data_IF_145146513048
#
_entry.id   IF_145146513048
#
_cell.length_a   1.000
_cell.length_b   1.000
_cell.length_c   1.000
_cell.angle_alpha   90.00
_cell.angle_beta   90.00
_cell.angle_gamma   90.00
#
_symmetry.space_group_name_H-M   'P 1'
#
loop_
_entity.id
_entity.type
_entity.pdbx_description
1 polymer ?
#
# COMPACT_ATOMS: atom_id res chain seq x y z
N UNK A 1 1.80 5.03 -15.85
CA UNK A 1 2.75 3.34 -15.37
C UNK A 1 3.70 3.77 -14.81
N UNK A 2 3.81 2.42 -13.40
CA UNK A 2 5.33 2.21 -12.60
C UNK A 2 6.04 1.15 -13.45
N UNK A 3 7.34 1.70 -13.86
CA UNK A 3 7.94 0.21 -13.91
C UNK A 3 9.60 0.34 -13.18
N UNK A 4 10.05 -0.45 -13.04
CA UNK A 4 10.99 -0.89 -12.10
C UNK A 4 11.93 -1.94 -13.06
N UNK A 5 13.23 -1.71 -13.19
CA UNK A 5 14.15 -2.94 -13.89
C UNK A 5 15.32 -3.01 -13.64
N UNK A 6 15.76 -4.16 -13.34
CA UNK A 6 17.10 -5.07 -12.70
C UNK A 6 17.65 -3.73 -11.77
N UNK A 7 16.32 -3.96 -10.70
CA UNK A 7 16.92 -3.23 -9.17
C UNK A 7 17.31 -4.34 -8.24
N UNK A 8 18.52 -3.90 -7.90
CA UNK A 8 19.83 -5.00 -6.77
C UNK A 8 19.80 -3.88 -5.89
N UNK A 9 19.48 -4.60 -5.02
CA UNK A 9 19.55 -3.47 -3.48
C UNK A 9 20.75 -3.89 -2.37
N UNK A 10 21.40 -3.56 -2.19
CA UNK A 10 22.70 -4.13 -1.09
C UNK A 10 22.42 -2.99 0.37
N UNK A 11 22.44 -3.84 1.36
CA UNK A 11 22.12 -2.81 2.94
C UNK A 11 23.12 -3.60 3.49
N UNK A 12 23.76 -2.61 4.26
CA UNK A 12 25.43 -3.23 5.32
C UNK A 12 25.83 -4.94 4.54
N UNK A 13 26.43 -4.52 3.37
CA UNK A 13 27.00 -5.71 2.61
C UNK A 13 26.34 -7.38 2.07
N UNK A 14 24.77 -6.55 2.24
CA UNK A 14 23.56 -8.11 1.95
C UNK A 14 23.42 -7.36 1.00
N UNK A 15 22.63 -7.88 0.12
CA UNK A 15 22.24 -8.00 -1.10
C UNK A 15 20.54 -8.06 -0.77
N UNK A 16 19.90 -7.54 -0.44
CA UNK A 16 18.48 -7.51 -0.34
C UNK A 16 17.46 -7.64 -1.34
N UNK A 17 17.88 -6.91 -2.65
CA UNK A 17 17.27 -7.32 -4.07
C UNK A 17 18.37 -8.01 -4.72
N UNK A 18 17.62 -8.68 -5.44
CA UNK A 18 18.61 -9.19 -6.27
C UNK A 18 18.11 -8.89 -8.04
N UNK A 19 18.23 -8.25 -9.03
CA UNK A 19 17.84 -8.21 -10.09
C UNK A 19 16.31 -8.37 -10.17
N UNK A 20 15.43 -7.69 -9.57
CA UNK A 20 14.00 -7.57 -9.26
C UNK A 20 13.49 -6.27 -10.55
N UNK A 21 12.26 -7.38 -10.73
CA UNK A 21 11.76 -6.60 -11.95
C UNK A 21 10.55 -6.44 -11.94
N UNK A 22 9.20 -5.32 -11.86
CA UNK A 22 8.16 -5.26 -11.44
C UNK A 22 7.70 -4.00 -12.88
N UNK A 23 6.59 -4.46 -12.31
CA UNK A 23 5.20 -3.26 -13.53
C UNK A 23 4.05 -2.83 -12.98
N UNK A 24 3.42 -2.02 -12.82
CA UNK A 24 2.25 -1.42 -11.86
C UNK A 24 1.45 -0.38 -13.14
N UNK A 25 -0.01 -0.79 -12.71
CA UNK A 25 -0.57 0.07 -13.89
C UNK A 25 -1.55 0.90 -13.29
N UNK A 26 -1.83 2.18 -13.83
CA UNK A 26 -3.01 3.08 -13.24
C UNK A 26 -4.26 2.43 -13.55
N UNK A 27 -4.83 2.61 -12.81
CA UNK A 27 -6.52 1.85 -12.71
C UNK A 27 -6.89 0.73 -11.81
N UNK A 28 -5.33 0.33 -11.14
CA UNK A 28 -5.48 -1.41 -10.84
C UNK A 28 -4.61 -1.25 -9.41
N UNK A 29 -4.88 -2.29 -8.34
CA UNK A 29 -4.26 -2.37 -6.81
C UNK A 29 -2.77 -3.47 -7.72
N UNK A 30 -1.98 -3.38 -7.25
CA UNK A 30 -0.58 -3.99 -7.28
C UNK A 30 -0.23 -4.50 -5.76
N UNK A 31 -0.52 -5.83 -5.79
CA UNK A 31 -0.26 -6.15 -4.50
C UNK A 31 1.27 -6.82 -4.14
N UNK A 32 2.27 -6.67 -3.71
CA UNK A 32 3.49 -6.85 -3.05
C UNK A 32 3.37 -8.07 -2.16
N UNK A 33 3.60 -9.11 -2.14
CA UNK A 33 3.71 -10.13 -1.24
C UNK A 33 4.66 -11.45 -1.06
N UNK A 34 4.62 -12.03 0.29
CA UNK A 34 5.75 -12.85 0.26
C UNK A 34 6.10 -12.98 1.91
N UNK A 35 6.97 -13.88 1.99
CA UNK A 35 7.44 -14.69 3.87
C UNK A 35 8.02 -12.81 4.11
N UNK A 36 8.13 -13.14 5.83
CA UNK A 36 8.58 -11.72 6.07
C UNK A 36 10.46 -12.12 6.08
N UNK A 37 10.83 -10.66 6.03
CA UNK A 37 12.40 -10.61 5.49
C UNK A 37 12.72 -10.85 3.73
N UNK A 38 11.71 -10.93 2.90
CA UNK A 38 11.98 -11.14 1.68
C UNK A 38 12.27 -10.12 0.79
N UNK A 39 12.13 -9.01 1.62
CA UNK A 39 12.61 -7.56 0.38
C UNK A 39 11.47 -7.03 -0.21
N UNK A 40 10.18 -7.29 0.44
CA UNK A 40 9.04 -6.43 -0.03
C UNK A 40 8.92 -4.80 0.57
N UNK A 41 8.86 -4.45 1.81
CA UNK A 41 9.09 -3.17 2.32
C UNK A 41 10.55 -2.48 1.37
N UNK A 42 11.44 -3.20 1.59
CA UNK A 42 12.67 -2.72 0.73
C UNK A 42 12.51 -1.93 -0.64
N UNK A 43 11.69 -3.58 -1.35
CA UNK A 43 10.88 -3.27 -2.60
C UNK A 43 10.58 -1.98 -2.74
N UNK A 44 9.10 -1.99 -1.81
CA UNK A 44 8.51 -0.87 -2.24
C UNK A 44 9.21 0.74 -1.69
N UNK A 45 10.36 0.88 -0.45
CA UNK A 45 11.31 2.10 -0.24
C UNK A 45 11.89 2.52 -1.93
N UNK A 46 12.67 1.25 -2.35
CA UNK A 46 12.95 1.48 -3.83
C UNK A 46 11.82 2.14 -5.04
N UNK A 47 10.76 1.56 -4.99
CA UNK A 47 10.08 2.25 -5.82
C UNK A 47 8.92 3.55 -5.40
N UNK A 48 9.67 3.93 -4.26
CA UNK A 48 8.55 5.57 -3.87
C UNK A 48 10.35 6.09 -3.85
N UNK A 49 11.00 5.96 -4.43
CA UNK A 49 12.62 7.10 -4.53
C UNK A 49 12.99 7.32 -2.72
N UNK A 50 12.28 6.53 -1.80
CA UNK A 50 12.80 6.36 -0.29
C UNK A 50 14.58 5.90 -0.41
N UNK A 51 14.69 4.77 -0.89
CA UNK A 51 15.77 4.09 -1.24
C UNK A 51 16.85 4.17 -2.34
N UNK A 52 17.93 4.50 -2.44
CA UNK A 52 18.47 4.42 -3.89
C UNK A 52 18.84 2.40 -4.02
N UNK A 53 18.97 2.11 -4.90
CA UNK A 53 19.23 1.08 -5.68
C UNK A 53 19.92 1.23 -7.25
N UNK A 54 20.99 -0.16 -7.99
CA UNK A 54 21.05 0.08 -8.78
C UNK A 54 19.62 -0.78 -9.58
N UNK A 55 19.71 -0.05 -10.95
CA UNK A 55 18.95 -0.34 -11.63
C UNK A 55 17.75 1.08 -12.20
N UNK A 56 16.81 0.76 -12.48
CA UNK A 56 16.00 1.93 -12.99
C UNK A 56 14.42 1.71 -12.75
N UNK A 57 14.22 2.56 -11.87
CA UNK A 57 12.38 2.51 -11.83
C UNK A 57 11.92 4.13 -12.34
N UNK A 58 10.34 3.98 -12.78
CA UNK A 58 10.04 5.21 -13.50
C UNK A 58 8.80 5.26 -13.11
N UNK A 59 8.12 6.71 -12.78
CA UNK A 59 6.61 6.51 -12.22
C UNK A 59 6.04 7.67 -13.85
N UNK A 60 6.00 6.81 -14.65
CA UNK A 60 5.39 7.52 -16.04
C UNK A 60 6.30 8.00 -16.65
N UNK A 61 6.56 9.57 -16.98
CA UNK A 61 7.86 10.43 -17.47
C UNK A 61 8.79 10.46 -16.02
N UNK A 62 9.08 10.39 -14.67
CA UNK A 62 9.52 10.20 -13.85
C UNK A 62 10.60 9.79 -13.61
N UNK A 63 11.86 9.77 -13.33
CA UNK A 63 12.76 8.69 -12.86
C UNK A 63 12.39 9.40 -11.40
N UNK A 64 12.89 8.18 -10.64
CA UNK A 64 12.34 7.44 -9.12
C UNK A 64 13.37 7.62 -8.59
N UNK A 65 13.83 8.61 -7.57
CA UNK A 65 15.59 8.75 -6.68
C UNK A 65 15.14 9.41 -5.85
N UNK A 66 15.94 9.46 -4.67
CA UNK A 66 15.82 10.17 -3.99
C UNK A 66 15.73 11.90 -3.78
N UNK A 67 16.81 12.44 -5.05
CA UNK A 67 16.72 13.59 -5.14
C UNK A 67 15.93 14.06 -6.30
N UNK A 68 14.92 13.51 -6.55
CA UNK A 68 13.77 13.71 -7.04
C UNK A 68 12.31 13.91 -6.32
N UNK A 69 12.47 13.61 -5.12
CA UNK A 69 11.73 14.04 -4.11
C UNK A 69 10.84 14.53 -3.87
N UNK A 70 10.93 16.11 -4.35
CA UNK A 70 9.98 16.92 -4.46
C UNK A 70 8.93 16.74 -5.69
N UNK A 71 9.55 16.60 -6.72
CA UNK A 71 8.10 16.27 -8.03
C UNK A 71 7.57 15.17 -7.43
N UNK A 72 8.21 14.02 -6.78
CA UNK A 72 7.54 12.55 -6.63
C UNK A 72 6.48 12.87 -5.92
N UNK A 73 6.39 13.97 -4.74
CA UNK A 73 5.46 13.97 -3.35
C UNK A 73 4.64 14.68 -4.13
N UNK A 74 4.37 15.52 -5.11
CA UNK A 74 3.14 15.79 -5.76
C UNK A 74 2.22 14.53 -6.84
N UNK A 75 2.85 13.26 -6.98
CA UNK A 75 2.65 12.32 -7.59
C UNK A 75 2.26 10.87 -7.02
N UNK A 76 2.76 10.98 -5.40
CA UNK A 76 3.28 10.16 -4.84
C UNK A 76 2.15 10.19 -3.30
N UNK A 77 1.70 9.63 -2.80
CA UNK A 77 1.37 9.42 -1.67
C UNK A 77 1.94 8.13 -0.99
N UNK A 78 2.97 8.29 0.08
CA UNK A 78 2.97 6.88 0.68
C UNK A 78 2.79 7.25 2.60
N UNK A 79 2.04 5.84 2.66
CA UNK A 79 1.86 5.14 3.91
C UNK A 79 2.91 4.14 4.37
N UNK A 80 3.49 4.73 5.27
CA UNK A 80 4.98 3.49 5.41
C UNK A 80 3.74 2.70 6.58
N UNK A 81 4.62 1.59 7.06
CA UNK A 81 4.16 0.36 8.06
C UNK A 81 4.22 1.17 9.48
N UNK A 82 5.41 1.98 9.60
CA UNK A 82 5.29 2.89 11.07
C UNK A 82 5.50 4.07 10.68
N UNK A 83 4.49 5.08 11.82
CA UNK A 83 5.00 6.31 11.66
C UNK A 83 5.40 6.81 13.40
N UNK A 84 6.41 7.06 13.67
CA UNK A 84 6.57 7.84 15.04
C UNK A 84 6.72 9.46 15.01
N UNK A 85 5.64 10.03 15.65
CA UNK A 85 5.25 11.54 15.63
C UNK A 85 5.97 11.69 16.74
N UNK A 86 7.07 12.49 17.13
CA UNK A 86 7.44 12.95 18.52
C UNK A 86 6.49 14.32 18.76
N UNK A 87 5.85 14.65 18.13
CA UNK A 87 5.11 15.97 18.11
C UNK A 87 3.67 16.04 18.61
N UNK A 88 2.81 16.27 19.64
CA UNK A 88 1.57 16.41 20.25
C UNK A 88 0.75 17.47 19.05
N UNK A 89 0.95 16.78 17.47
CA UNK A 89 -0.14 17.13 16.45
C UNK A 89 -1.37 16.91 16.83
N UNK A 90 -2.83 17.80 16.77
CA UNK A 90 -3.98 17.22 16.28
C UNK A 90 -4.30 16.11 14.96
N UNK A 91 -5.25 15.44 15.36
CA UNK A 91 -5.48 14.88 13.96
C UNK A 91 -5.57 15.60 12.38
N UNK A 92 -6.01 16.77 12.23
CA UNK A 92 -6.83 17.43 11.77
C UNK A 92 -5.08 18.17 11.08
N UNK A 93 -4.40 18.99 11.97
CA UNK A 93 -3.05 19.39 11.46
C UNK A 93 -1.98 18.08 11.12
N UNK A 94 -2.17 17.33 11.41
CA UNK A 94 -1.11 16.08 10.72
C UNK A 94 -1.88 15.15 9.18
N UNK A 95 -3.00 16.05 9.24
CA UNK A 95 -3.22 15.29 7.72
C UNK A 95 -3.51 16.80 6.57
N UNK A 96 -3.33 18.02 7.45
CA UNK A 96 -2.80 19.36 7.22
C UNK A 96 -1.43 19.16 5.91
N UNK A 97 -0.50 18.52 7.21
CA UNK A 97 0.99 18.38 6.71
C UNK A 97 0.89 17.80 5.25
N UNK A 98 0.12 16.33 5.59
CA UNK A 98 0.38 15.58 4.48
C UNK A 98 -0.44 15.94 2.70
N UNK A 99 -1.67 16.82 3.07
CA UNK A 99 -2.15 18.20 1.62
C UNK A 99 -0.97 19.06 1.44
N UNK A 100 -0.44 19.60 2.42
CA UNK A 100 0.44 20.93 1.72
C UNK A 100 1.50 20.57 1.62
N UNK A 101 1.94 19.10 1.34
CA UNK A 101 3.17 18.36 0.33
C UNK A 101 2.05 17.89 -1.00
N UNK A 102 1.08 18.42 -1.24
CA UNK A 102 0.30 17.28 -2.17
C UNK A 102 -0.08 18.82 -3.29
N UNK A 103 -0.40 18.58 -4.49
CA UNK A 103 -0.83 19.59 -5.16
C UNK A 103 -1.77 20.15 -5.18
N UNK A 104 -2.57 20.13 -4.75
CA UNK A 104 -4.03 20.42 -3.98
C UNK A 104 -3.74 21.06 -2.84
N UNK A 105 -2.72 21.77 -2.32
CA UNK A 105 -2.35 22.57 -1.18
C UNK A 105 -3.70 23.55 -1.70
N UNK A 106 -4.07 24.32 -2.13
CA UNK A 106 -4.98 25.24 -1.73
C UNK A 106 -6.31 25.00 -1.93
N UNK A 107 -6.27 23.74 -1.74
CA UNK A 107 -8.10 23.61 -1.49
C UNK A 107 -8.55 23.12 -0.42
N UNK A 108 -8.59 24.02 0.51
CA UNK A 108 -8.58 23.89 2.21
C UNK A 108 -9.82 22.25 2.93
N UNK A 109 -10.64 22.25 1.69
CA UNK A 109 -11.51 21.17 1.86
C UNK A 109 -11.14 19.71 2.39
N UNK A 110 -9.88 19.81 1.19
CA UNK A 110 -9.61 17.93 1.30
C UNK A 110 -9.03 17.66 2.61
N UNK A 111 -8.28 18.49 3.74
CA UNK A 111 -8.07 17.69 5.20
C UNK A 111 -9.37 16.80 5.78
N UNK A 112 -10.54 17.69 6.01
CA UNK A 112 -12.00 17.20 6.50
C UNK A 112 -12.39 15.86 6.07
N UNK A 113 -12.57 16.16 4.44
CA UNK A 113 -13.06 15.51 3.35
C UNK A 113 -12.07 13.95 3.45
N UNK A 114 -10.73 14.03 3.32
CA UNK A 114 -9.68 13.00 3.94
C UNK A 114 -10.06 12.27 5.22
N UNK A 115 -10.04 12.81 6.33
CA UNK A 115 -10.43 12.54 7.94
C UNK A 115 -12.28 11.87 7.61
N UNK A 116 -12.95 12.55 6.70
CA UNK A 116 -14.50 11.97 6.50
C UNK A 116 -14.58 10.21 5.70
N UNK A 117 -13.09 10.51 4.78
CA UNK A 117 -13.37 9.12 4.02
C UNK A 117 -12.85 7.80 4.85
N UNK A 118 -12.03 8.09 5.64
CA UNK A 118 -11.65 6.69 7.01
C UNK A 118 -12.49 7.10 7.84
N UNK A 119 -13.54 7.92 7.74
CA UNK A 119 -14.38 7.70 9.42
C UNK A 119 -14.11 8.43 10.58
N UNK A 120 -12.99 9.36 10.21
CA UNK A 120 -12.21 9.91 11.56
C UNK A 120 -12.48 11.39 11.73
N UNK A 121 -13.72 12.24 10.70
CA UNK A 121 -14.34 13.73 10.63
C UNK A 121 -13.71 13.49 12.37
N UNK A 122 -14.94 13.17 13.09
CA UNK A 122 -15.10 13.22 14.59
C UNK A 122 -14.17 13.48 15.49
N UNK A 123 -12.83 13.08 15.41
CA UNK A 123 -11.77 13.12 15.86
C UNK A 123 -10.54 13.93 15.51
N UNK A 124 -11.14 14.81 14.68
CA UNK A 124 -10.50 16.28 14.11
C UNK A 124 -9.60 17.13 15.28
N UNK A 125 -9.91 17.25 15.83
CA UNK A 125 -9.50 18.07 17.13
C UNK A 125 -8.88 17.04 18.33
N UNK A 126 -9.00 15.89 18.03
CA UNK A 126 -7.97 15.23 19.31
C UNK A 126 -6.55 15.21 18.62
N UNK A 127 -5.63 15.06 19.93
CA UNK A 127 -4.26 14.58 19.80
C UNK A 127 -4.22 13.31 19.12
N UNK A 128 -3.14 12.97 17.95
CA UNK A 128 -2.99 12.16 17.70
C UNK A 128 -2.33 10.84 18.23
N UNK A 129 -1.73 11.14 19.61
CA UNK A 129 -1.20 10.43 20.34
C UNK A 129 -1.88 9.75 21.22
N UNK A 130 -3.32 10.14 21.35
CA UNK A 130 -4.09 9.61 22.40
C UNK A 130 -5.35 8.60 21.19
N UNK A 131 -4.98 8.21 20.01
CA UNK A 131 -5.64 7.61 19.64
C UNK A 131 -5.11 6.02 19.21
N UNK A 132 -6.16 5.15 19.29
CA UNK A 132 -5.93 3.51 19.24
C UNK A 132 -5.37 3.81 17.87
N UNK A 133 -4.26 2.53 18.03
CA UNK A 133 -3.00 2.38 17.13
C UNK A 133 -4.19 2.04 15.98
N UNK A 134 -5.27 1.67 15.45
CA UNK A 134 -6.30 1.01 14.04
C UNK A 134 -6.64 2.98 13.87
N UNK A 135 -6.70 3.56 15.27
CA UNK A 135 -7.57 4.85 14.42
C UNK A 135 -6.20 5.62 14.30
N UNK A 136 -4.91 5.43 14.69
CA UNK A 136 -3.57 6.77 14.14
C UNK A 136 -3.61 5.74 12.24
N UNK A 137 -3.29 4.51 12.63
CA UNK A 137 -3.13 4.08 10.78
C UNK A 137 -4.13 5.12 10.00
N UNK A 138 -5.36 4.84 10.46
CA UNK A 138 -6.27 5.41 9.81
C UNK A 138 -6.17 6.93 9.27
N UNK A 139 -6.01 7.42 10.62
CA UNK A 139 -5.12 8.86 10.18
C UNK A 139 -3.88 9.35 9.05
N UNK A 140 -3.47 8.31 9.36
CA UNK A 140 -2.03 8.35 8.10
C UNK A 140 -2.75 8.07 7.10
N UNK A 141 -3.39 6.89 6.66
CA UNK A 141 -3.88 7.04 5.39
C UNK A 141 -4.88 8.40 4.95
N UNK A 142 -5.26 8.83 5.98
CA UNK A 142 -6.15 9.73 5.72
C UNK A 142 -5.30 11.14 5.22
N UNK A 143 -4.05 11.41 5.85
CA UNK A 143 -2.76 12.33 5.42
C UNK A 143 -2.53 11.94 3.96
N UNK A 144 -2.26 10.73 3.89
CA UNK A 144 -1.62 10.24 2.28
C UNK A 144 -2.50 10.81 1.60
N UNK A 145 -4.00 10.06 1.67
CA UNK A 145 -4.62 10.67 0.57
C UNK A 145 -4.63 11.84 0.40
N UNK A 146 -4.94 13.20 1.35
CA UNK A 146 -4.74 14.83 1.36
C UNK A 146 -3.70 14.73 0.05
N UNK A 147 -2.81 14.45 0.43
CA UNK A 147 -1.16 14.52 -0.59
C UNK A 147 -1.85 14.13 -1.74
N UNK A 148 -2.52 13.31 -2.37
CA UNK A 148 -2.46 12.98 -3.54
C UNK A 148 -4.02 12.69 -4.23
N UNK A 149 -4.58 13.54 -2.90
CA UNK A 149 -6.33 13.95 -3.27
C UNK A 149 -7.49 13.20 -4.39
N UNK A 150 -6.87 14.07 -6.04
CA UNK A 150 -7.47 13.27 -7.10
C UNK A 150 -6.72 12.07 -7.68
N UNK A 151 -7.46 11.37 -7.87
CA UNK A 151 -6.72 9.73 -8.77
C UNK A 151 -6.10 9.94 -10.00
N UNK A 152 -6.34 11.37 -10.88
CA UNK A 152 -5.66 11.68 -11.78
C UNK A 152 -5.73 13.26 -11.42
N UNK A 153 -4.79 13.76 -11.71
CA UNK A 153 -3.65 14.88 -11.74
C UNK A 153 -3.49 15.38 -13.26
N UNK A 154 -3.00 16.57 -13.13
CA UNK A 154 -2.59 17.39 -14.84
C UNK A 154 -1.71 16.47 -15.19
N UNK A 155 -0.83 16.10 -14.97
CA UNK A 155 -0.23 14.97 -15.11
C UNK A 155 0.19 13.50 -15.32
N UNK A 156 -1.18 13.43 -15.65
CA UNK A 156 -1.80 11.81 -15.27
C UNK A 156 -1.80 10.60 -14.04
N UNK A 157 -1.72 9.90 -14.05
CA UNK A 157 -2.00 8.80 -12.71
C UNK A 157 -1.59 9.38 -11.69
N UNK A 158 -1.99 9.33 -10.08
CA UNK A 158 -1.11 9.77 -9.08
C UNK A 158 -1.17 8.44 -8.41
N UNK A 159 -0.47 8.43 -7.47
CA UNK A 159 -0.06 6.43 -6.78
C UNK A 159 -0.20 6.80 -5.44
N UNK A 160 -0.62 5.78 -4.77
CA UNK A 160 -0.60 4.93 -3.54
C UNK A 160 -0.09 3.90 -2.85
N UNK A 161 0.89 4.47 -2.37
CA UNK A 161 1.85 2.90 -1.84
C UNK A 161 2.04 2.88 -0.51
N UNK A 162 1.20 1.62 -0.19
CA UNK A 162 0.88 1.50 1.43
C UNK A 162 1.56 0.34 1.69
N UNK A 163 2.49 0.25 2.86
CA UNK A 163 3.33 -0.26 3.64
C UNK A 163 2.37 -1.51 4.66
N UNK A 164 1.70 -1.97 4.26
CA UNK A 164 1.34 -2.88 5.29
C UNK A 164 -0.37 -2.47 5.93
N UNK A 165 -0.91 -1.53 5.19
CA UNK A 165 -2.01 -0.65 5.47
C UNK A 165 -3.15 -1.22 6.34
N UNK A 166 -3.64 -2.56 6.41
CA UNK A 166 -4.22 -3.00 7.56
C UNK A 166 -3.73 -3.81 8.44
N UNK A 167 -2.66 -4.34 8.68
CA UNK A 167 -1.51 -4.66 9.72
C UNK A 167 -2.28 -4.52 11.48
N UNK A 168 -3.15 -3.15 11.68
CA UNK A 168 -3.18 -2.99 13.24
C UNK A 168 -4.85 -3.00 13.13
N UNK A 169 -5.48 -3.09 12.34
CA UNK A 169 -7.04 -3.35 11.81
C UNK A 169 -7.81 -4.49 12.17
N UNK A 170 -8.89 -4.47 13.10
CA UNK A 170 -9.99 -5.61 12.56
C UNK A 170 -10.56 -5.50 11.30
N UNK A 171 -11.29 -6.76 11.03
CA UNK A 171 -11.59 -7.24 9.86
C UNK A 171 -12.60 -5.98 9.22
N UNK A 172 -13.52 -5.40 9.69
CA UNK A 172 -14.34 -4.30 9.21
C UNK A 172 -13.57 -3.26 8.46
N UNK A 173 -12.34 -2.65 9.68
CA UNK A 173 -11.77 -1.59 9.26
C UNK A 173 -10.55 -2.09 8.21
N UNK A 174 -10.38 -3.17 7.88
CA UNK A 174 -9.50 -3.86 6.93
C UNK A 174 -10.19 -3.78 5.87
N UNK A 175 -11.48 -4.15 5.59
CA UNK A 175 -12.23 -3.65 4.63
C UNK A 175 -12.15 -2.52 3.77
N UNK A 176 -12.82 -1.78 4.92
CA UNK A 176 -13.04 -0.25 4.45
C UNK A 176 -11.53 0.15 4.11
N UNK A 177 -10.47 -0.02 4.85
CA UNK A 177 -9.05 0.53 4.17
C UNK A 177 -9.23 0.16 2.40
N UNK A 178 -9.43 -1.27 2.65
CA UNK A 178 -8.93 -1.77 0.85
C UNK A 178 -9.82 -1.44 0.12
N UNK A 179 -11.24 -0.92 0.34
CA UNK A 179 -12.38 -0.34 -0.38
C UNK A 179 -11.98 0.65 -0.66
N UNK A 180 -11.43 1.99 0.13
CA UNK A 180 -11.14 2.69 -0.02
C UNK A 180 -10.03 3.21 -1.23
N UNK A 181 -8.55 2.19 -1.19
CA UNK A 181 -7.80 1.99 -1.92
C UNK A 181 -8.11 1.46 -3.56
N UNK A 182 -9.50 0.45 -3.64
CA UNK A 182 -9.65 0.10 -4.44
C UNK A 182 -10.72 1.12 -5.55
N UNK A 183 -11.49 1.78 -4.71
CA UNK A 183 -12.54 3.22 -5.37
C UNK A 183 -11.23 4.29 -5.62
N UNK A 184 -10.12 4.31 -5.53
CA UNK A 184 -9.06 4.81 -5.78
C UNK A 184 -8.13 4.77 -7.21
N UNK A 185 -8.15 3.08 -7.03
CA UNK A 185 -7.49 2.42 -8.35
C UNK A 185 -8.62 2.92 -9.11
N UNK A 186 -10.30 2.18 -8.91
CA UNK A 186 -11.05 1.78 -9.76
C UNK A 186 -11.14 3.70 -10.66
N UNK A 187 -11.11 4.78 -10.09
CA UNK A 187 -11.04 6.56 -10.40
C UNK A 187 -9.71 7.21 -11.27
N UNK A 188 -8.94 5.47 -11.79
CA UNK A 188 -7.89 5.94 -12.73
C UNK A 188 -6.35 6.16 -11.89
N UNK A 189 -6.22 6.58 -10.80
CA UNK A 189 -5.22 6.16 -9.62
C UNK A 189 -4.17 5.03 -9.53
N UNK A 190 -3.11 4.85 -9.32
CA UNK A 190 -2.09 3.55 -9.23
C UNK A 190 -2.31 3.33 -7.72
N UNK A 191 -2.15 2.21 -7.01
CA UNK A 191 -2.26 1.83 -5.71
C UNK A 191 -0.97 0.74 -5.87
N UNK A 192 -0.08 0.61 -5.03
CA UNK A 192 1.20 -0.38 -4.93
C UNK A 192 0.79 -0.86 -3.36
N UNK A 193 0.48 -2.01 -2.85
CA UNK A 193 0.49 -2.48 -1.52
C UNK A 193 1.30 -3.58 -0.80
N UNK A 194 2.08 -3.58 -0.12
CA UNK A 194 2.65 -4.42 0.73
C UNK A 194 1.58 -5.37 1.53
N UNK A 195 1.32 -6.94 0.76
CA UNK A 195 0.27 -7.17 2.33
C UNK A 195 0.52 -8.64 2.99
N UNK A 196 0.29 -8.76 3.59
CA UNK A 196 0.22 -10.31 4.51
C UNK A 196 -0.75 -11.21 4.15
N UNK A 197 -1.90 -10.23 4.46
CA UNK A 197 -3.30 -11.07 4.40
C UNK A 197 -3.64 -11.66 2.81
N UNK A 198 -3.49 -13.10 2.32
CA UNK A 198 -3.14 -13.23 1.22
C UNK A 198 -4.74 -13.77 0.72
N UNK A 199 -5.47 -13.72 1.53
CA UNK A 199 -7.59 -13.48 1.06
C UNK A 199 -7.52 -12.17 0.99
N UNK A 200 -7.59 -11.27 1.47
CA UNK A 200 -7.35 -9.43 1.14
C UNK A 200 -6.74 -9.48 0.04
N UNK A 201 -5.66 -10.09 -0.05
CA UNK A 201 -4.45 -9.58 -1.49
C UNK A 201 -5.71 -10.50 -2.81
N UNK A 202 -6.09 -11.74 -2.53
CA UNK A 202 -7.03 -12.18 -3.41
C UNK A 202 -7.97 -11.94 -3.91
N UNK A 203 -8.94 -10.72 -3.23
CA UNK A 203 -9.79 -10.29 -2.87
C UNK A 203 -9.92 -8.65 -3.76
N UNK A 204 -8.87 -7.95 -3.55
CA UNK A 204 -8.77 -6.62 -3.85
C UNK A 204 -7.60 -6.77 -4.82
N UNK A 205 -6.64 -7.11 -4.98
CA UNK A 205 -5.46 -7.01 -5.72
C UNK A 205 -5.81 -7.54 -6.95
N UNK A 206 -5.77 -6.49 -8.00
CA UNK A 206 -5.57 -6.84 -10.23
C UNK A 206 -4.21 -7.72 -10.44
N UNK A 207 -3.29 -7.12 -9.76
CA UNK A 207 -1.98 -7.75 -10.30
C UNK A 207 -0.98 -8.53 -8.82
N UNK A 208 -0.77 -9.33 -9.13
CA UNK A 208 0.29 -9.53 -7.29
C UNK A 208 1.53 -9.99 -8.52
N UNK A 209 2.58 -9.21 -7.20
CA UNK A 209 4.08 -9.60 -7.27
C UNK A 209 4.97 -10.35 -6.09
N UNK A 210 5.03 -11.57 -6.18
CA UNK A 210 5.69 -12.26 -5.04
C UNK A 210 7.13 -12.33 -4.79
N UNK A 211 7.64 -11.90 -3.88
CA UNK A 211 9.11 -11.68 -3.63
C UNK A 211 9.44 -12.91 -2.64
N UNK A 212 10.45 -14.01 -3.14
CA UNK A 212 11.24 -14.26 -2.35
C UNK A 212 12.83 -14.71 -2.46
N UNK A 213 13.19 -14.22 -0.92
CA UNK A 213 14.68 -13.81 -1.15
C UNK A 213 15.47 -13.13 -1.84
N UNK A 214 14.38 -11.91 -1.90
CA UNK A 214 15.18 -10.52 -2.87
C UNK A 214 14.39 -10.79 -4.20
N UNK A 215 14.28 -11.90 -4.62
CA UNK A 215 13.73 -11.88 -6.00
C UNK A 215 12.04 -11.82 -6.29
N UNK A 216 12.08 -11.73 -7.22
CA UNK A 216 10.82 -12.14 -7.92
C UNK A 216 10.34 -13.03 -8.16
N UNK A 217 9.66 -14.22 -7.45
CA UNK A 217 9.47 -15.58 -7.86
C UNK A 217 7.66 -15.82 -8.59
N UNK A 218 7.16 -14.77 -8.91
CA UNK A 218 5.72 -14.91 -9.72
C UNK A 218 5.26 -13.32 -9.76
N UNK A 219 4.34 -13.10 -10.83
CA UNK A 219 4.01 -11.88 -11.11
C UNK A 219 2.73 -12.50 -11.86
N UNK A 220 1.35 -11.58 -12.04
CA UNK A 220 0.44 -11.77 -12.68
C UNK A 220 -0.87 -11.81 -11.65
N UNK A 221 -1.92 -11.98 -12.19
CA UNK A 221 -3.23 -11.86 -11.87
C UNK A 221 -3.10 -12.62 -10.55
N UNK A 222 -4.25 -12.59 -9.01
CA UNK A 222 -3.99 -13.74 -8.41
C UNK A 222 -4.41 -14.97 -8.12
N UNK A 223 -4.81 -15.30 -8.99
CA UNK A 223 -4.90 -16.46 -10.04
C UNK A 223 -4.18 -17.48 -10.44
N UNK A 224 -3.40 -16.31 -10.98
CA UNK A 224 -1.92 -17.19 -11.37
C UNK A 224 -0.78 -17.33 -10.60
N UNK A 225 -0.33 -16.49 -9.53
CA UNK A 225 0.32 -16.42 -8.57
C UNK A 225 -0.03 -17.29 -7.52
N UNK A 226 -1.35 -16.69 -6.92
CA UNK A 226 -1.34 -17.50 -5.57
C UNK A 226 -2.15 -19.04 -5.83
N UNK A 227 -0.96 -20.17 -6.32
CA UNK A 227 -1.25 -21.20 -6.45
C UNK A 227 -1.04 -22.06 -5.23
N UNK A 228 -1.79 -23.18 -4.93
CA UNK A 228 -1.08 -24.04 -3.80
C UNK A 228 0.61 -24.65 -4.29
N UNK A 229 0.82 -24.88 -5.16
CA UNK A 229 2.08 -25.23 -5.33
C UNK A 229 3.04 -23.90 -4.79
N UNK A 230 3.09 -22.96 -5.54
CA UNK A 230 3.88 -21.71 -5.20
C UNK A 230 3.82 -21.11 -4.01
N UNK A 231 2.44 -21.09 -3.20
CA UNK A 231 2.44 -20.58 -1.54
C UNK A 231 3.15 -21.63 -1.03
N UNK A 232 3.28 -22.71 -1.47
CA UNK A 232 3.69 -24.26 -0.49
C UNK A 232 5.29 -23.79 -0.75
N UNK A 233 5.74 -23.78 -2.12
CA UNK A 233 7.28 -23.46 -2.04
C UNK A 233 7.47 -22.42 -1.76
N UNK A 234 6.57 -21.47 -1.30
CA UNK A 234 7.07 -20.10 -1.05
C UNK A 234 7.26 -19.98 0.41
N UNK A 235 6.35 -20.63 1.22
CA UNK A 235 6.06 -20.22 2.44
C UNK A 235 6.80 -21.37 3.42
N UNK A 236 7.18 -22.30 2.40
CA UNK A 236 7.31 -23.48 3.58
C UNK A 236 6.69 -24.46 4.29
N UNK A 237 5.55 -24.57 3.82
CA UNK A 237 4.03 -24.99 4.57
C UNK A 237 3.04 -25.74 3.67
N UNK A 238 2.93 -26.84 3.25
CA UNK A 238 1.82 -27.17 2.57
C UNK A 238 0.66 -26.43 2.89
N UNK A 239 -0.05 -25.71 1.93
CA UNK A 239 -0.98 -24.90 1.14
C UNK A 239 -1.72 -25.22 0.50
N UNK A 240 -3.39 -24.85 0.98
CA UNK A 240 -4.31 -25.60 -0.33
C UNK A 240 -5.30 -24.43 -0.53
N UNK A 241 -5.01 -23.79 -1.82
CA UNK A 241 -5.88 -22.60 -2.52
C UNK A 241 -7.27 -23.04 -2.78
N UNK A 242 -8.17 -22.00 -2.58
CA UNK A 242 -9.75 -22.40 -2.74
C UNK A 242 -10.49 -23.99 -2.04
N UNK A 243 -9.76 -24.66 -0.97
CA UNK A 243 -9.77 -25.63 -0.37
C UNK A 243 -10.44 -25.51 1.13
N UNK A 244 -11.61 -26.11 1.60
CA UNK A 244 -11.92 -26.00 2.71
C UNK A 244 -11.20 -26.76 3.39
N UNK A 245 -10.63 -26.40 4.78
CA UNK A 245 -10.38 -27.33 5.70
C UNK A 245 -10.55 -28.63 6.30
N UNK A 246 -10.10 -29.33 6.63
CA UNK A 246 -10.63 -30.77 6.65
C UNK A 246 -11.26 -31.07 8.20
N UNK A 247 -10.88 -30.09 8.87
CA UNK A 247 -11.75 -30.31 10.20
C UNK A 247 -12.42 -29.19 10.61
N UNK A 248 -13.53 -29.41 11.94
CA UNK A 248 -14.94 -28.80 12.11
C UNK A 248 -14.53 -27.02 13.26
N UNK A 249 -13.24 -26.79 13.10
CA UNK A 249 -13.15 -25.49 13.67
C UNK A 249 -13.62 -24.60 12.38
N UNK A 250 -14.74 -23.83 12.94
CA UNK A 250 -14.49 -22.76 12.42
C UNK A 250 -13.77 -21.83 11.65
N UNK A 251 -14.18 -21.21 10.23
CA UNK A 251 -13.20 -20.32 9.89
C UNK A 251 -13.85 -19.18 9.05
N UNK A 252 -13.43 -18.40 8.72
CA UNK A 252 -13.50 -16.61 8.24
C UNK A 252 -12.81 -16.93 7.27
N UNK A 253 -13.59 -16.69 6.09
CA UNK A 253 -13.39 -15.94 4.92
C UNK A 253 -13.93 -13.89 4.77
N UNK A 254 -12.75 -13.46 4.68
CA UNK A 254 -13.17 -11.58 4.27
C UNK A 254 -14.38 -11.91 2.76
N UNK A 255 -13.98 -13.05 2.01
CA UNK A 255 -14.68 -13.02 0.89
C UNK A 255 -16.04 -12.80 0.93
N UNK A 256 -16.54 -13.68 2.33
CA UNK A 256 -17.84 -14.02 2.29
C UNK A 256 -18.62 -12.69 3.15
N UNK A 257 -17.82 -11.56 3.67
CA UNK A 257 -18.08 -10.66 4.20
C UNK A 257 -19.29 -9.49 3.58
N UNK A 258 -20.65 -10.15 3.81
CA UNK A 258 -21.63 -8.51 3.23
C UNK A 258 -21.58 -7.25 3.91
N UNK A 259 -21.97 -6.08 3.01
CA UNK A 259 -22.05 -5.28 3.82
C UNK A 259 -23.57 -5.42 4.43
N UNK A 260 -23.49 -4.58 5.96
CA UNK A 260 -24.37 -4.59 6.50
C UNK A 260 -25.35 -2.96 5.34
N UNK A 261 -26.60 -3.34 5.04
CA UNK A 261 -26.99 -2.84 4.67
C UNK A 261 -28.17 -1.90 5.77
N UNK A 262 -27.24 -0.70 6.70
CA UNK A 262 -27.57 0.05 7.48
C UNK A 262 -28.97 1.36 7.01
#
# INVERSE_FOLDING_TARGET
MLCAQAITLVIGGKTVLRDANLSARAGEITAIVGPNGSGKTSLLRVLTGETAAAGVVRLGPLDVHPRAATALAARRGVLPQATRIAFPFTVSELVRIGHGAGQYAARADIPERALARVGLAHLANRFYPDLSGGEQQRVQLARVLAQVWEPVGPSGANWLFLDEPVSSLDIGQQLSVMRIARTYAQAGGGVVAVMHDLNLTAMFADHVVMVQQGKIAGAGTPHEVLTSDRLSSVYGCALRVSTPPLGHAPYLLPQAAQEFLG
#
